data_IF_682394647054
#
_entry.id   IF_682394647054
#
_cell.length_a   1.000
_cell.length_b   1.000
_cell.length_c   1.000
_cell.angle_alpha   90.00
_cell.angle_beta   90.00
_cell.angle_gamma   90.00
#
_symmetry.space_group_name_H-M   'P 1'
#
loop_
_entity.id
_entity.type
_entity.pdbx_description
1 polymer ?
#
# COMPACT_ATOMS: atom_id res chain seq x y z
N UNK A 1 -8.49 -9.52 -5.63
CA UNK A 1 -7.18 -9.41 -5.24
C UNK A 1 -7.92 -9.67 -3.83
N UNK A 2 -7.20 -10.19 -2.82
CA UNK A 2 -7.41 -9.78 -1.48
C UNK A 2 -7.01 -8.52 -1.14
N UNK A 3 -7.41 -8.24 -0.56
CA UNK A 3 -6.72 -6.10 -0.12
C UNK A 3 -6.35 -6.82 1.58
N UNK A 4 -6.72 -5.52 2.08
CA UNK A 4 -5.92 -5.66 3.91
C UNK A 4 -6.98 -4.90 4.83
N UNK A 5 -6.93 -5.68 5.34
CA UNK A 5 -8.04 -5.54 6.87
C UNK A 5 -7.52 -4.98 8.04
N UNK A 6 -8.26 -4.89 9.18
CA UNK A 6 -7.67 -4.84 10.83
C UNK A 6 -7.94 -6.42 11.31
N UNK A 7 -7.15 -6.73 11.79
CA UNK A 7 -7.60 -7.97 12.68
C UNK A 7 -8.21 -7.65 13.94
N UNK A 8 -9.47 -8.86 13.66
CA UNK A 8 -10.58 -8.17 14.85
C UNK A 8 -10.13 -8.94 16.27
N UNK A 9 -8.87 -9.63 16.16
CA UNK A 9 -8.26 -10.17 17.18
C UNK A 9 -8.93 -11.16 18.32
N UNK A 10 -10.18 -12.00 17.10
CA UNK A 10 -10.97 -12.98 17.37
C UNK A 10 -10.87 -14.36 16.72
N UNK A 11 -9.92 -13.82 15.04
CA UNK A 11 -10.18 -14.53 14.33
C UNK A 11 -9.00 -15.53 14.77
N UNK A 12 -8.63 -16.72 13.88
CA UNK A 12 -6.69 -17.62 13.44
C UNK A 12 -6.57 -16.84 12.86
N UNK A 13 -5.33 -16.65 12.74
CA UNK A 13 -4.26 -16.46 11.68
C UNK A 13 -3.65 -17.50 11.19
N UNK A 14 -3.49 -17.66 9.50
CA UNK A 14 -2.64 -18.87 8.92
C UNK A 14 -1.70 -18.02 8.34
N UNK A 15 -0.67 -18.41 8.18
CA UNK A 15 0.44 -17.89 7.15
C UNK A 15 0.72 -19.13 6.19
N UNK A 16 1.80 -18.18 5.37
CA UNK A 16 1.90 -18.62 4.01
C UNK A 16 2.86 -20.07 3.91
N UNK A 17 3.12 -20.51 5.07
CA UNK A 17 3.90 -21.97 5.85
C UNK A 17 2.42 -23.01 5.55
N UNK A 18 1.14 -22.36 5.75
CA UNK A 18 -0.45 -23.38 6.18
C UNK A 18 -0.09 -23.77 7.49
N UNK A 19 0.51 -23.10 8.85
CA UNK A 19 0.46 -23.01 10.11
C UNK A 19 -0.21 -21.84 10.85
N UNK A 20 -1.28 -22.37 11.50
CA UNK A 20 -2.46 -21.91 11.83
C UNK A 20 -2.27 -21.13 13.48
N UNK A 21 -2.55 -19.95 13.93
CA UNK A 21 -2.34 -19.54 14.76
C UNK A 21 -3.59 -18.82 15.63
N UNK A 22 -3.81 -19.47 16.70
CA UNK A 22 -4.77 -19.04 17.62
C UNK A 22 -4.23 -17.48 18.11
N UNK A 23 -5.66 -16.32 18.69
CA UNK A 23 -4.83 -15.27 18.68
C UNK A 23 -4.06 -15.30 20.24
N UNK A 24 -4.20 -16.83 21.50
CA UNK A 24 -3.61 -16.33 22.13
C UNK A 24 -2.16 -16.69 21.71
N UNK A 25 -1.99 -17.75 20.69
CA UNK A 25 -0.33 -17.38 20.22
C UNK A 25 -0.23 -16.26 19.46
N UNK A 26 -0.88 -15.67 18.96
CA UNK A 26 -0.24 -14.28 18.84
C UNK A 26 0.03 -13.44 19.88
N UNK A 27 -0.96 -13.17 20.23
CA UNK A 27 -0.11 -12.13 21.35
C UNK A 27 0.88 -12.36 22.67
N UNK A 28 1.06 -13.92 22.53
CA UNK A 28 2.04 -14.74 23.50
C UNK A 28 3.54 -13.94 22.46
N UNK A 29 3.62 -14.10 21.14
CA UNK A 29 4.48 -13.98 20.29
C UNK A 29 4.56 -12.38 19.88
N UNK A 30 3.52 -11.33 19.81
CA UNK A 30 3.66 -10.34 19.79
C UNK A 30 2.47 -9.33 20.69
N UNK A 31 2.90 -8.81 21.70
CA UNK A 31 1.81 -8.40 22.70
C UNK A 31 1.40 -7.20 22.52
N UNK A 32 1.75 -6.48 22.08
CA UNK A 32 1.59 -5.14 21.29
C UNK A 32 0.12 -5.53 20.38
N UNK A 33 -0.12 -6.81 19.93
CA UNK A 33 -1.48 -7.14 19.28
C UNK A 33 -2.50 -6.86 20.07
N UNK A 34 -2.58 -7.51 21.54
CA UNK A 34 -3.29 -7.17 22.32
C UNK A 34 -4.17 -5.74 22.65
N UNK A 35 -2.91 -4.91 22.48
CA UNK A 35 -3.82 -3.52 22.78
C UNK A 35 -4.02 -2.19 21.28
N UNK A 36 -3.00 -3.07 20.61
CA UNK A 36 -3.14 -2.11 19.12
C UNK A 36 -3.79 -2.63 18.00
N UNK A 37 -3.91 -1.88 16.72
CA UNK A 37 -4.74 -2.51 15.82
C UNK A 37 -3.70 -3.20 14.88
N UNK A 38 -3.62 -4.26 14.40
CA UNK A 38 -2.91 -5.00 13.45
C UNK A 38 -3.75 -4.77 11.92
N UNK A 39 -2.98 -4.72 11.09
CA UNK A 39 -3.32 -5.29 9.21
C UNK A 39 -2.75 -6.29 8.97
N UNK A 40 -3.86 -6.96 8.40
CA UNK A 40 -3.89 -8.42 7.58
C UNK A 40 -4.36 -8.72 6.59
N UNK A 41 -3.82 -9.52 5.50
CA UNK A 41 -4.16 -9.62 4.01
C UNK A 41 -5.92 -10.23 4.59
N UNK A 42 -7.14 -9.75 3.92
CA UNK A 42 -7.94 -10.07 3.53
C UNK A 42 -7.86 -11.20 2.65
N UNK A 43 -7.30 -12.60 2.97
CA UNK A 43 -7.12 -13.74 2.29
C UNK A 43 -6.94 -14.55 3.43
N UNK A 44 -7.28 -16.38 2.64
CA UNK A 44 -7.57 -17.29 3.59
C UNK A 44 -5.38 -17.55 4.25
N UNK A 45 -4.50 -16.87 3.67
CA UNK A 45 -3.42 -16.63 4.24
C UNK A 45 -3.27 -15.22 4.72
N UNK A 46 -2.99 -15.05 6.13
CA UNK A 46 -4.12 -13.47 6.51
C UNK A 46 -2.53 -12.89 7.13
N UNK A 47 -1.76 -13.91 7.63
CA UNK A 47 0.03 -13.70 7.91
C UNK A 47 0.61 -13.31 6.99
N UNK A 48 0.42 -13.31 5.99
CA UNK A 48 1.49 -12.88 4.94
C UNK A 48 1.79 -11.20 5.25
N UNK A 49 0.65 -10.66 5.78
CA UNK A 49 0.63 -9.33 6.59
C UNK A 49 0.91 -8.77 7.48
N UNK A 50 1.54 -8.25 8.43
CA UNK A 50 1.21 -8.57 9.68
C UNK A 50 1.92 -6.87 10.40
N UNK A 51 0.92 -6.38 10.62
CA UNK A 51 1.57 -4.44 10.82
C UNK A 51 0.76 -3.65 11.65
N UNK A 52 1.11 -3.00 12.55
CA UNK A 52 0.87 -1.84 13.43
C UNK A 52 0.07 -0.31 12.60
N UNK A 53 -0.92 -0.43 12.51
CA UNK A 53 -1.94 0.41 11.75
C UNK A 53 -1.24 1.76 12.03
N UNK A 54 -1.21 2.40 13.23
CA UNK A 54 -0.67 3.85 13.11
C UNK A 54 0.73 3.95 12.72
N UNK A 55 1.67 3.22 13.06
CA UNK A 55 3.12 3.15 12.18
C UNK A 55 3.04 2.76 10.37
N UNK A 56 2.21 2.40 10.22
CA UNK A 56 2.10 1.48 8.85
C UNK A 56 1.30 3.53 8.15
N UNK A 57 0.27 3.72 8.79
CA UNK A 57 -0.30 4.39 8.05
C UNK A 57 0.19 5.82 7.96
N UNK A 58 1.63 6.49 8.96
CA UNK A 58 2.71 7.43 9.02
C UNK A 58 3.50 7.17 8.09
N UNK A 59 3.85 5.62 7.94
CA UNK A 59 4.60 5.44 7.01
C UNK A 59 4.77 6.06 5.35
N UNK A 60 3.15 5.43 5.69
CA UNK A 60 2.66 5.31 3.37
C UNK A 60 2.19 6.56 3.90
N UNK A 61 2.37 7.42 4.27
CA UNK A 61 1.30 8.64 3.76
C UNK A 61 2.73 9.70 3.43
N UNK A 62 4.00 9.00 3.58
CA UNK A 62 5.35 9.93 3.44
C UNK A 62 5.52 9.35 2.11
N UNK A 63 5.35 8.02 1.62
CA UNK A 63 5.87 7.25 0.70
C UNK A 63 4.76 7.78 -0.03
N UNK A 64 3.45 7.73 -0.15
CA UNK A 64 2.56 8.48 -1.25
C UNK A 64 2.65 10.11 -1.69
N UNK A 65 3.25 10.65 -0.67
CA UNK A 65 3.46 12.14 -0.66
C UNK A 65 4.98 11.98 -1.85
N UNK A 66 6.07 11.34 -1.54
CA UNK A 66 7.34 10.95 -2.38
C UNK A 66 6.45 10.80 -3.89
N UNK A 67 5.89 8.99 -4.06
CA UNK A 67 5.42 8.89 -5.25
C UNK A 67 4.73 10.01 -5.83
N UNK A 68 3.41 10.95 -5.30
CA UNK A 68 3.13 11.90 -6.64
C UNK A 68 4.07 13.26 -6.35
N UNK A 69 5.03 13.41 -5.93
CA UNK A 69 6.07 14.15 -6.32
C UNK A 69 6.73 13.65 -7.63
N UNK A 70 7.05 12.47 -7.55
CA UNK A 70 7.43 12.00 -8.75
C UNK A 70 6.98 11.39 -9.88
N UNK A 71 5.74 11.16 -10.01
CA UNK A 71 4.82 10.68 -10.98
C UNK A 71 3.49 11.19 -10.84
N UNK A 72 3.42 11.90 -11.86
CA UNK A 72 2.41 12.88 -12.12
C UNK A 72 1.09 12.09 -12.10
N UNK A 73 0.97 10.94 -13.20
CA UNK A 73 -0.44 10.06 -13.35
C UNK A 73 -0.53 8.97 -12.28
N UNK A 74 0.43 8.86 -11.11
CA UNK A 74 0.08 8.19 -9.64
C UNK A 74 -1.41 8.76 -9.03
N UNK A 75 -2.19 7.52 -9.40
CA UNK A 75 -4.15 7.42 -9.21
C UNK A 75 -3.57 7.02 -7.25
N UNK A 76 -2.66 7.08 -6.63
CA UNK A 76 -3.18 6.68 -5.32
C UNK A 76 -3.31 7.95 -4.44
N UNK A 77 -4.37 7.32 -3.50
CA UNK A 77 -5.02 8.39 -2.67
C UNK A 77 -3.87 8.57 -1.22
N UNK A 78 -4.31 9.95 -1.22
CA UNK A 78 -3.39 10.89 -0.38
C UNK A 78 -4.56 10.04 1.36
N UNK A 79 -2.89 9.84 1.97
CA UNK A 79 -3.86 8.96 3.60
C UNK A 79 -3.46 10.53 4.15
N UNK A 80 -4.59 10.29 4.84
CA UNK A 80 -5.02 11.90 6.07
C UNK A 80 -5.49 11.12 7.32
N UNK A 81 -5.48 12.30 7.99
CA UNK A 81 -5.48 11.57 9.56
C UNK A 81 -6.93 11.59 9.89
N UNK A 82 -7.95 12.10 8.85
CA UNK A 82 -9.82 11.48 8.92
C UNK A 82 -10.59 10.37 8.17
N UNK A 83 -9.37 9.87 7.42
CA UNK A 83 -9.52 8.43 6.95
C UNK A 83 -9.94 7.85 8.33
N UNK A 84 -11.16 6.64 7.59
CA UNK A 84 -10.88 5.45 8.44
C UNK A 84 -10.42 4.04 8.53
N UNK A 85 -10.02 3.25 9.37
CA UNK A 85 -9.17 2.42 9.13
C UNK A 85 -9.13 1.81 7.80
N UNK A 86 -10.00 1.31 7.39
CA UNK A 86 -10.55 0.55 6.01
C UNK A 86 -9.97 1.87 5.03
N UNK A 87 -10.34 2.96 4.86
CA UNK A 87 -9.78 3.70 4.12
C UNK A 87 -8.11 3.39 4.00
N UNK A 88 -7.78 3.25 5.31
CA UNK A 88 -6.26 3.28 4.93
C UNK A 88 -6.06 1.77 4.32
N UNK A 89 -6.19 1.56 4.56
CA UNK A 89 -6.29 -0.04 4.55
C UNK A 89 -6.31 -0.07 3.14
N UNK A 90 -7.72 0.40 2.39
CA UNK A 90 -7.27 0.25 0.82
C UNK A 90 -6.40 1.11 0.16
N UNK A 91 -6.00 2.36 0.70
CA UNK A 91 -5.22 3.34 0.05
C UNK A 91 -3.55 2.67 0.62
N UNK A 92 -3.02 2.11 1.12
CA UNK A 92 -2.23 1.35 1.07
C UNK A 92 -2.06 -0.17 0.08
N UNK A 93 -3.30 -0.79 0.18
CA UNK A 93 -3.21 -1.71 -0.72
C UNK A 93 -3.31 -1.09 -2.49
N UNK A 94 -3.73 -0.01 -2.64
CA UNK A 94 -3.81 0.54 -3.75
C UNK A 94 -2.03 1.88 -4.09
N UNK A 95 -1.50 1.78 -3.30
CA UNK A 95 -0.11 2.37 -2.87
C UNK A 95 0.64 0.83 -3.92
N UNK A 96 0.64 -0.20 -3.42
CA UNK A 96 1.23 -1.14 -3.32
C UNK A 96 1.23 -2.58 -4.51
N UNK A 97 -0.37 -2.00 -5.02
CA UNK A 97 -0.49 -2.78 -6.53
C UNK A 97 -0.63 -1.99 -7.92
N UNK A 98 -0.22 -0.64 -7.41
CA UNK A 98 -0.15 0.34 -8.53
C UNK A 98 1.39 0.41 -8.83
N UNK A 99 0.70 -0.17 -10.52
CA UNK A 99 2.10 -0.27 -11.83
C UNK A 99 2.06 1.01 -12.15
N UNK A 100 2.97 1.92 -11.69
CA UNK A 100 3.91 2.71 -12.70
C UNK A 100 4.36 2.97 -14.04
N UNK A 101 3.77 3.82 -14.90
CA UNK A 101 4.54 3.59 -16.04
C UNK A 101 5.93 4.00 -16.44
N UNK A 102 7.06 3.77 -16.92
CA UNK A 102 8.06 4.10 -17.02
C UNK A 102 8.10 5.63 -16.81
N UNK A 103 9.25 6.55 -16.62
CA UNK A 103 9.47 7.57 -17.07
C UNK A 103 9.70 7.54 -18.34
N UNK A 104 9.24 9.45 -18.79
CA UNK A 104 9.64 9.29 -20.25
C UNK A 104 11.01 9.59 -19.67
N UNK A 105 11.52 9.23 -21.35
CA UNK A 105 13.04 8.85 -21.30
C UNK A 105 13.45 10.45 -21.79
N UNK A 106 15.40 10.52 -21.75
CA UNK A 106 15.26 11.76 -22.47
C UNK A 106 15.20 11.83 -23.99
N UNK A 107 15.28 10.30 -24.33
CA UNK A 107 15.47 10.82 -25.38
C UNK A 107 13.30 10.64 -26.48
N UNK A 108 12.76 10.07 -25.51
CA UNK A 108 11.22 10.04 -25.85
C UNK A 108 11.02 11.61 -25.96
N UNK A 109 11.50 12.61 -25.00
CA UNK A 109 11.31 14.13 -24.88
C UNK A 109 11.82 14.79 -25.82
N UNK A 110 13.30 14.16 -26.40
CA UNK A 110 13.62 14.92 -27.87
C UNK A 110 12.98 14.47 -28.61
N UNK A 111 12.42 13.51 -28.83
CA UNK A 111 11.74 13.14 -30.13
C UNK A 111 10.98 13.87 -30.21
N UNK A 112 9.81 13.69 -29.29
CA UNK A 112 8.69 14.67 -29.02
C UNK A 112 9.12 15.99 -29.60
N UNK A 113 10.10 16.79 -29.02
CA UNK A 113 10.32 18.23 -29.45
C UNK A 113 10.76 18.00 -30.55
N UNK A 114 11.12 17.07 -31.16
CA UNK A 114 11.43 17.35 -32.94
C UNK A 114 10.38 17.11 -33.43
N UNK A 115 9.25 16.41 -33.11
CA UNK A 115 8.13 15.94 -33.29
C UNK A 115 7.01 17.61 -34.09
N UNK A 116 7.43 18.22 -33.00
CA UNK A 116 6.61 19.82 -32.14
C UNK A 116 7.57 20.22 -32.96
N UNK A 117 8.46 20.41 -33.16
CA UNK A 117 9.31 21.55 -34.32
C UNK A 117 9.16 21.46 -35.94
N UNK A 118 8.87 19.83 -35.86
CA UNK A 118 8.64 19.63 -37.37
C UNK A 118 6.90 20.44 -37.66
N UNK A 119 5.72 19.83 -36.87
CA UNK A 119 4.79 20.25 -36.89
C UNK A 119 4.50 21.58 -37.43
N UNK A 120 5.45 22.70 -35.69
CA UNK A 120 5.16 23.78 -36.32
C UNK A 120 5.98 24.87 -37.37
N UNK A 121 6.68 23.82 -38.38
CA UNK A 121 7.73 24.20 -39.27
C UNK A 121 6.98 23.78 -40.87
N UNK A 122 5.53 23.58 -41.15
CA UNK A 122 4.44 23.40 -42.11
C UNK A 122 3.54 24.60 -41.88
#
# INVERSE_FOLDING_TARGET
MAGYKIWNKTDNLYTPAGTMYTPEQVFAQTPLAQTGKFIICDAPVNMGVFMELDQTKATYKKLVEERKAVSADSTCPVITDTMTDEEVCDAIYAFETEVLAPPVTADERIAAAMEFQNLMSI
#
